data_IF_974779515757
#
_entry.id   IF_974779515757
#
_cell.length_a   1.000
_cell.length_b   1.000
_cell.length_c   1.000
_cell.angle_alpha   90.00
_cell.angle_beta   90.00
_cell.angle_gamma   90.00
#
_symmetry.space_group_name_H-M   'P 1'
#
loop_
_entity.id
_entity.type
_entity.pdbx_description
1 polymer ?
#
# COMPACT_ATOMS: atom_id res chain seq x y z
N UNK A 1 12.30 10.81 -7.55
CA UNK A 1 12.97 11.25 -8.67
C UNK A 1 13.70 10.59 -9.22
N UNK A 2 13.24 10.20 -11.00
CA UNK A 2 13.47 9.53 -11.89
C UNK A 2 14.46 10.14 -12.60
N UNK A 3 15.58 9.67 -12.54
CA UNK A 3 16.75 9.98 -13.60
C UNK A 3 16.67 9.71 -15.32
N UNK A 4 16.87 10.68 -16.29
CA UNK A 4 17.39 9.93 -17.82
C UNK A 4 18.39 8.70 -17.42
N UNK A 5 18.17 8.69 -19.23
CA UNK A 5 19.37 7.28 -19.18
C UNK A 5 20.23 7.89 -19.38
N UNK A 6 20.59 8.80 -19.10
CA UNK A 6 21.97 9.81 -18.83
C UNK A 6 22.45 10.00 -17.21
N UNK A 7 21.54 9.55 -16.46
CA UNK A 7 21.74 10.08 -15.09
C UNK A 7 21.89 11.10 -14.67
N UNK A 8 21.21 12.16 -15.20
CA UNK A 8 21.02 13.23 -14.98
C UNK A 8 19.54 13.43 -14.25
N UNK A 9 19.07 14.54 -13.31
CA UNK A 9 18.07 14.98 -13.01
C UNK A 9 17.10 15.60 -13.72
N UNK A 10 15.96 15.47 -14.14
CA UNK A 10 15.17 16.09 -15.20
C UNK A 10 15.33 17.69 -14.45
N UNK A 11 16.11 18.60 -15.01
CA UNK A 11 16.02 19.95 -15.02
C UNK A 11 15.00 20.19 -16.09
N UNK A 12 13.77 20.45 -15.70
CA UNK A 12 12.89 21.62 -16.20
C UNK A 12 13.33 23.09 -16.66
N UNK A 13 14.25 23.11 -17.85
CA UNK A 13 14.34 24.54 -18.54
C UNK A 13 13.55 25.36 -19.06
N UNK A 14 12.15 25.23 -17.76
CA UNK A 14 10.89 25.89 -17.64
C UNK A 14 10.99 27.35 -16.64
N UNK A 15 11.18 28.26 -17.45
CA UNK A 15 11.19 29.43 -16.49
C UNK A 15 10.68 29.91 -15.59
N UNK A 16 10.35 29.10 -14.00
CA UNK A 16 9.90 29.02 -13.11
C UNK A 16 9.91 30.84 -12.69
N UNK A 17 9.22 31.66 -13.19
CA UNK A 17 8.73 32.34 -12.39
C UNK A 17 7.21 32.09 -11.81
N UNK A 18 7.32 32.20 -10.19
CA UNK A 18 6.49 32.11 -9.07
C UNK A 18 5.83 33.84 -9.10
N UNK A 19 4.27 33.48 -9.04
CA UNK A 19 3.73 34.41 -8.98
C UNK A 19 3.58 35.87 -9.67
N UNK A 20 4.67 35.60 -11.11
CA UNK A 20 4.50 37.26 -11.69
C UNK A 20 3.56 37.17 -13.16
N UNK A 21 2.19 35.94 -12.67
CA UNK A 21 1.91 35.76 -14.37
C UNK A 21 0.19 35.79 -13.70
N UNK A 22 -0.06 36.36 -12.04
CA UNK A 22 -1.19 36.80 -11.57
C UNK A 22 -1.42 38.43 -11.94
N UNK A 23 -0.81 39.22 -12.27
CA UNK A 23 -1.22 40.76 -13.18
C UNK A 23 -1.62 40.78 -14.46
N UNK A 24 -1.78 39.63 -15.11
CA UNK A 24 -2.90 39.72 -16.37
C UNK A 24 -3.60 38.28 -16.76
N UNK A 25 -5.11 38.42 -16.46
CA UNK A 25 -6.59 37.63 -16.28
C UNK A 25 -5.82 36.14 -16.16
N UNK A 26 -6.34 35.88 -15.09
CA UNK A 26 -6.68 34.57 -14.21
C UNK A 26 -7.37 34.19 -15.41
N UNK A 27 -7.14 32.89 -16.26
CA UNK A 27 -7.71 32.01 -17.12
C UNK A 27 -7.51 30.46 -17.48
N UNK A 28 -8.84 29.99 -17.54
CA UNK A 28 -8.19 28.25 -17.54
C UNK A 28 -7.01 28.30 -18.63
N UNK A 29 -5.89 27.20 -18.37
CA UNK A 29 -5.07 27.29 -19.24
C UNK A 29 -5.43 26.78 -20.68
N UNK A 30 -5.02 26.77 -21.72
CA UNK A 30 -5.40 26.15 -22.96
C UNK A 30 -4.88 24.86 -22.99
N UNK A 31 -5.51 24.07 -23.94
CA UNK A 31 -5.34 22.74 -24.08
C UNK A 31 -3.67 22.53 -24.23
N UNK A 32 -2.85 23.69 -25.00
CA UNK A 32 -1.74 23.62 -25.85
C UNK A 32 -0.50 23.70 -24.58
N UNK A 33 -0.83 24.62 -23.30
CA UNK A 33 -0.19 25.05 -22.14
C UNK A 33 -0.21 23.57 -21.37
N UNK A 34 -1.13 22.63 -21.60
CA UNK A 34 -1.72 21.34 -20.80
C UNK A 34 -0.89 20.48 -20.95
N UNK A 35 -0.64 20.33 -22.66
CA UNK A 35 -0.34 18.72 -23.12
C UNK A 35 1.33 19.17 -23.32
N UNK A 36 2.00 20.65 -23.32
CA UNK A 36 3.09 20.84 -23.29
C UNK A 36 3.98 20.94 -21.53
N UNK A 37 3.10 20.54 -20.17
CA UNK A 37 3.45 20.66 -18.88
C UNK A 37 3.37 18.73 -18.71
N UNK A 38 2.31 18.40 -19.19
CA UNK A 38 1.89 17.32 -18.66
C UNK A 38 1.83 15.91 -19.73
N UNK A 39 2.20 15.05 -19.15
CA UNK A 39 2.12 13.06 -20.02
C UNK A 39 0.97 13.68 -21.16
N UNK A 40 1.46 13.50 -22.13
CA UNK A 40 -0.04 13.63 -22.81
C UNK A 40 0.15 11.63 -23.60
N UNK A 41 -0.71 11.28 -23.98
CA UNK A 41 -0.87 10.18 -24.43
C UNK A 41 -2.64 9.66 -25.07
N UNK A 42 -2.45 8.62 -25.42
CA UNK A 42 -3.30 7.55 -26.19
C UNK A 42 -4.06 6.48 -25.10
N UNK A 43 -5.24 6.87 -24.72
CA UNK A 43 -5.91 5.64 -23.87
C UNK A 43 -6.16 4.05 -24.35
N UNK A 44 -5.65 4.14 -25.90
CA UNK A 44 -6.46 2.96 -26.54
C UNK A 44 -5.37 1.64 -25.87
N UNK A 45 -4.53 1.55 -25.31
CA UNK A 45 -3.69 1.06 -24.99
C UNK A 45 -2.51 1.25 -23.72
N UNK A 46 -1.49 0.51 -23.45
CA UNK A 46 -0.57 0.57 -22.18
C UNK A 46 0.07 1.69 -22.04
N UNK A 47 0.04 2.52 -20.80
CA UNK A 47 0.44 3.45 -20.69
C UNK A 47 1.80 3.62 -20.09
N UNK A 48 2.97 4.43 -20.58
CA UNK A 48 4.54 4.19 -20.20
C UNK A 48 3.98 5.00 -18.41
N UNK A 49 3.17 6.26 -18.03
CA UNK A 49 3.40 6.39 -16.96
C UNK A 49 1.79 6.49 -16.32
N UNK A 50 1.48 6.22 -14.83
CA UNK A 50 0.31 6.90 -14.33
C UNK A 50 0.29 7.93 -13.50
N UNK A 51 -0.48 8.49 -12.77
CA UNK A 51 -0.87 9.25 -12.45
C UNK A 51 -2.16 10.40 -12.27
N UNK A 52 -1.93 11.51 -12.37
CA UNK A 52 -3.59 12.33 -11.81
C UNK A 52 -4.09 12.79 -13.36
N UNK A 53 -5.74 12.10 -13.68
CA UNK A 53 -5.90 12.64 -14.99
C UNK A 53 -5.98 14.63 -14.42
N UNK A 54 -4.95 14.79 -15.40
CA UNK A 54 -5.77 16.60 -15.67
C UNK A 54 -6.65 16.71 -17.28
N UNK A 55 -6.59 16.42 -17.85
CA UNK A 55 -7.72 16.27 -19.01
C UNK A 55 -7.94 15.45 -19.85
N UNK A 56 -9.04 15.20 -20.63
CA UNK A 56 -9.20 14.04 -21.74
C UNK A 56 -9.91 14.39 -22.52
N UNK A 57 -10.31 13.82 -23.72
CA UNK A 57 -11.28 13.78 -24.72
C UNK A 57 -11.95 12.40 -24.95
N UNK A 58 -11.18 11.65 -24.44
CA UNK A 58 -11.77 10.57 -24.10
C UNK A 58 -11.29 9.39 -24.94
N UNK A 59 -10.29 10.02 -25.81
CA UNK A 59 -8.89 8.98 -26.64
C UNK A 59 -8.23 9.61 -26.01
N UNK A 60 -7.42 10.27 -25.61
CA UNK A 60 -6.26 11.02 -25.18
C UNK A 60 -6.74 11.39 -23.79
N UNK A 61 -5.32 11.61 -23.21
CA UNK A 61 -5.04 11.56 -21.58
C UNK A 61 -3.73 12.85 -21.32
N UNK A 62 -4.44 13.70 -20.52
CA UNK A 62 -3.33 14.56 -20.12
C UNK A 62 -3.05 13.91 -18.75
N UNK A 63 -1.70 13.78 -18.62
CA UNK A 63 -1.94 13.17 -16.75
C UNK A 63 -0.75 13.64 -15.89
N UNK A 64 -0.83 13.74 -14.85
CA UNK A 64 0.76 14.66 -13.90
C UNK A 64 1.39 13.39 -13.67
N UNK A 65 1.95 12.81 -13.93
CA UNK A 65 2.78 11.74 -13.84
C UNK A 65 3.81 11.92 -12.29
N UNK A 66 4.13 12.96 -11.98
CA UNK A 66 4.25 13.49 -10.59
C UNK A 66 4.41 12.33 -9.36
N UNK A 67 5.02 11.85 -8.42
CA UNK A 67 4.50 11.63 -7.07
C UNK A 67 4.00 12.81 -6.14
N UNK A 68 2.80 13.48 -6.01
CA UNK A 68 2.14 14.53 -5.42
C UNK A 68 0.99 13.79 -4.36
N UNK A 69 0.94 14.52 -3.44
CA UNK A 69 -0.47 14.40 -2.75
C UNK A 69 -1.24 15.21 -3.30
N UNK A 70 -2.49 14.37 -3.84
CA UNK A 70 -3.45 15.17 -4.69
C UNK A 70 -5.04 15.50 -3.96
N UNK A 71 -5.25 16.35 -3.40
CA UNK A 71 -6.56 16.80 -2.97
C UNK A 71 -7.69 17.04 -3.72
N UNK A 72 -8.92 16.17 -3.57
CA UNK A 72 -9.98 16.35 -4.20
C UNK A 72 -11.09 16.73 -3.91
N UNK A 73 -11.66 18.11 -3.61
CA UNK A 73 -12.71 18.90 -3.30
C UNK A 73 -13.80 18.69 -4.14
N UNK A 74 -15.17 18.53 -3.40
CA UNK A 74 -16.65 18.51 -4.25
C UNK A 74 -17.53 18.15 -3.52
N UNK A 75 -19.17 18.71 -3.67
CA UNK A 75 -19.79 18.12 -2.90
C UNK A 75 -20.27 16.96 -3.02
N UNK A 76 -21.35 16.60 -2.46
CA UNK A 76 -21.92 15.02 -2.15
C UNK A 76 -22.34 15.13 -3.54
N UNK A 77 -22.32 13.80 -4.76
CA UNK A 77 -23.15 14.02 -5.97
C UNK A 77 -22.44 14.67 -7.05
N UNK A 78 -21.36 14.73 -7.04
CA UNK A 78 -20.57 15.87 -8.02
C UNK A 78 -19.79 15.04 -8.80
N UNK A 79 -19.75 13.74 -8.64
CA UNK A 79 -18.94 13.26 -9.29
C UNK A 79 -18.01 12.60 -9.11
N UNK A 80 -17.35 12.66 -8.09
CA UNK A 80 -15.76 12.51 -7.60
C UNK A 80 -15.17 10.92 -7.86
N UNK A 81 -16.04 10.27 -7.68
CA UNK A 81 -15.85 8.81 -7.94
C UNK A 81 -15.84 8.26 -9.04
N UNK A 82 -16.96 8.48 -9.56
CA UNK A 82 -16.80 8.14 -11.22
C UNK A 82 -15.83 8.66 -12.29
N UNK A 83 -15.82 10.19 -11.88
CA UNK A 83 -15.22 10.81 -13.40
C UNK A 83 -13.83 11.19 -12.64
N UNK A 84 -13.38 11.07 -11.68
CA UNK A 84 -11.81 11.22 -11.26
C UNK A 84 -11.35 9.72 -10.78
N UNK A 85 -11.70 9.28 -9.42
CA UNK A 85 -11.17 8.43 -8.32
C UNK A 85 -11.46 7.32 -9.43
N UNK A 86 -12.39 6.58 -10.09
CA UNK A 86 -12.50 5.26 -10.92
C UNK A 86 -11.35 5.41 -12.42
N UNK A 87 -11.40 6.71 -12.89
CA UNK A 87 -10.84 7.36 -13.88
C UNK A 87 -8.99 7.10 -13.69
N UNK A 88 -8.62 7.43 -12.64
CA UNK A 88 -7.24 7.53 -12.36
C UNK A 88 -6.89 5.60 -11.38
N UNK A 89 -7.97 5.06 -11.10
CA UNK A 89 -7.56 3.88 -11.07
C UNK A 89 -7.19 3.10 -12.26
N UNK A 90 -8.04 3.11 -13.28
CA UNK A 90 -7.91 2.78 -14.50
C UNK A 90 -6.87 3.44 -15.26
N UNK A 91 -6.57 4.82 -15.28
CA UNK A 91 -5.39 5.01 -15.70
C UNK A 91 -3.77 3.89 -15.31
N UNK A 92 -4.00 4.54 -13.73
CA UNK A 92 -2.94 3.92 -13.39
C UNK A 92 -2.79 2.07 -13.77
N UNK A 93 -3.91 1.62 -13.92
CA UNK A 93 -3.73 0.14 -14.18
C UNK A 93 -3.16 -0.02 -15.40
N UNK A 94 -3.60 0.69 -16.29
CA UNK A 94 -3.21 0.71 -17.86
C UNK A 94 -1.68 1.11 -17.59
N UNK A 95 -0.78 1.41 -16.85
CA UNK A 95 0.46 1.99 -16.98
C UNK A 95 1.17 0.67 -15.89
N UNK A 96 0.38 0.14 -15.34
CA UNK A 96 0.68 -0.86 -14.67
C UNK A 96 1.73 -0.80 -13.16
N UNK A 97 1.22 0.39 -12.40
CA UNK A 97 1.25 0.73 -11.17
C UNK A 97 0.47 -0.04 -10.45
N UNK A 98 1.42 -0.27 -9.10
CA UNK A 98 -0.11 -0.95 -8.17
C UNK A 98 -0.17 -0.27 -7.03
N UNK A 99 -1.13 -0.02 -6.91
CA UNK A 99 -1.91 0.76 -5.84
C UNK A 99 -2.72 0.16 -4.28
N UNK A 100 -2.78 1.07 -3.48
CA UNK A 100 -3.67 0.51 -2.45
C UNK A 100 -4.89 1.67 -2.48
N UNK A 101 -6.28 1.37 -2.23
CA UNK A 101 -7.40 1.59 -2.96
C UNK A 101 -8.35 1.62 -1.36
N UNK A 102 -8.09 3.01 -0.36
CA UNK A 102 -9.20 3.18 0.83
C UNK A 102 -11.18 3.53 0.15
N UNK A 103 -11.36 2.43 0.24
CA UNK A 103 -12.80 2.54 -0.12
C UNK A 103 -13.89 2.22 0.88
N UNK A 104 -14.14 3.52 1.90
CA UNK A 104 -14.86 3.75 3.22
C UNK A 104 -16.20 3.61 2.83
N UNK A 105 -17.12 3.56 1.55
CA UNK A 105 -18.28 3.47 1.38
C UNK A 105 -18.54 2.15 0.59
N UNK A 106 -17.92 1.27 0.19
CA UNK A 106 -17.38 0.19 -1.13
C UNK A 106 -18.46 0.15 -1.44
N UNK A 107 -18.06 1.62 -2.85
CA UNK A 107 -18.42 1.43 -3.82
C UNK A 107 -17.60 1.11 -5.11
N UNK A 108 -16.09 0.76 -4.87
CA UNK A 108 -15.19 0.15 -5.82
C UNK A 108 -15.01 -0.90 -5.39
N UNK A 109 -15.71 -1.82 -4.52
CA UNK A 109 -15.33 -3.23 -3.96
C UNK A 109 -16.79 -3.96 -4.12
N UNK A 110 -18.05 -3.48 -3.49
CA UNK A 110 -19.29 -4.06 -3.34
C UNK A 110 -20.11 -3.40 -4.34
N UNK A 111 -20.22 -2.01 -4.09
CA UNK A 111 -21.07 -1.13 -4.56
C UNK A 111 -21.38 -1.23 -6.55
N UNK A 112 -21.82 0.04 -7.37
CA UNK A 112 -21.80 -0.06 -8.41
C UNK A 112 -21.08 0.64 -9.43
N UNK A 113 -20.20 0.54 -8.59
CA UNK A 113 -18.84 0.77 -9.78
C UNK A 113 -17.51 -0.32 -9.46
N UNK A 114 -17.70 -1.07 -8.41
CA UNK A 114 -16.86 -2.85 -8.01
C UNK A 114 -17.14 -3.39 -9.35
N UNK A 115 -17.77 -3.11 -10.89
CA UNK A 115 -17.75 -4.28 -11.75
C UNK A 115 -16.40 -3.51 -12.84
N UNK A 116 -16.84 -1.86 -13.09
CA UNK A 116 -16.19 -1.41 -13.80
C UNK A 116 -14.36 -2.06 -13.08
N UNK A 117 -14.53 -1.54 -11.83
CA UNK A 117 -12.87 -1.28 -11.43
C UNK A 117 -12.49 -2.86 -10.89
N UNK A 118 -13.03 -4.06 -10.81
CA UNK A 118 -12.16 -5.06 -10.57
C UNK A 118 -12.33 -5.84 -12.30
N UNK A 119 -12.79 -5.55 -13.02
CA UNK A 119 -12.69 -5.99 -14.39
C UNK A 119 -12.26 -5.43 -15.16
N UNK A 120 -11.49 -4.47 -15.50
CA UNK A 120 -10.11 -3.53 -15.76
C UNK A 120 -9.30 -3.93 -15.18
N UNK A 121 -8.97 -3.79 -13.87
CA UNK A 121 -7.86 -4.75 -12.58
C UNK A 121 -7.42 -6.26 -13.52
N UNK A 122 -8.41 -6.92 -13.70
CA UNK A 122 -8.51 -8.12 -13.73
C UNK A 122 -7.98 -8.66 -15.23
N UNK A 123 -8.19 -7.58 -16.27
CA UNK A 123 -8.13 -7.90 -17.82
C UNK A 123 -6.90 -6.92 -17.98
N UNK A 124 -6.18 -6.21 -17.11
CA UNK A 124 -4.92 -5.62 -16.99
C UNK A 124 -4.02 -6.80 -16.09
N UNK A 125 -4.28 -7.85 -15.93
CA UNK A 125 -3.53 -8.82 -15.23
C UNK A 125 -3.28 -8.41 -13.72
N UNK A 126 -4.21 -7.17 -13.04
CA UNK A 126 -3.74 -7.23 -11.66
C UNK A 126 -4.56 -8.50 -10.77
N UNK A 127 -3.26 -8.92 -9.56
CA UNK A 127 -3.84 -9.61 -8.58
C UNK A 127 -4.71 -8.84 -7.43
N UNK A 128 -6.32 -8.72 -7.59
CA UNK A 128 -7.03 -7.61 -6.50
C UNK A 128 -7.23 -8.39 -4.99
N UNK A 129 -6.81 -8.12 -4.31
CA UNK A 129 -7.23 -8.09 -2.70
C UNK A 129 -7.87 -7.12 -2.24
N UNK A 130 -9.28 -7.65 -1.65
CA UNK A 130 -10.49 -7.09 -1.22
C UNK A 130 -10.33 -7.37 0.43
N UNK A 131 -10.12 -6.65 1.27
CA UNK A 131 -10.44 -6.79 2.89
C UNK A 131 -11.51 -5.61 3.05
N UNK A 132 -12.20 -6.45 3.93
CA UNK A 132 -14.03 -6.16 3.99
C UNK A 132 -14.03 -6.49 5.65
N UNK A 133 -13.59 -5.55 6.49
CA UNK A 133 -13.74 -5.85 7.85
C UNK A 133 -15.36 -5.76 8.62
N UNK A 134 -16.23 -5.05 7.68
CA UNK A 134 -17.58 -5.52 7.80
C UNK A 134 -18.23 -6.39 8.08
N UNK A 135 -18.26 -7.15 6.67
CA UNK A 135 -19.13 -8.54 6.23
C UNK A 135 -17.82 -9.39 6.82
N UNK A 136 -16.77 -9.87 6.74
CA UNK A 136 -15.29 -10.28 6.28
C UNK A 136 -15.91 -11.51 5.66
N UNK A 137 -16.50 -11.09 4.70
CA UNK A 137 -16.95 -11.67 3.55
C UNK A 137 -15.94 -11.40 2.30
N UNK A 138 -14.87 -11.63 2.58
CA UNK A 138 -13.43 -11.03 1.62
C UNK A 138 -12.23 -12.03 1.62
N UNK A 139 -11.45 -11.40 0.98
CA UNK A 139 -9.79 -12.07 0.89
C UNK A 139 -9.44 -11.91 2.24
N UNK A 140 -8.53 -12.82 3.03
CA UNK A 140 -7.58 -12.58 4.18
C UNK A 140 -6.23 -12.46 4.15
N UNK A 141 -6.14 -11.57 4.90
CA UNK A 141 -4.58 -11.20 4.35
C UNK A 141 -3.90 -11.30 5.85
N UNK A 142 -2.89 -12.24 5.23
CA UNK A 142 -1.79 -12.81 6.56
C UNK A 142 -0.70 -11.94 6.36
N UNK A 143 -0.59 -10.76 6.96
CA UNK A 143 0.72 -10.01 7.40
C UNK A 143 1.75 -10.61 8.32
N UNK A 144 1.74 -11.79 8.19
CA UNK A 144 2.87 -12.27 8.79
C UNK A 144 3.28 -13.61 7.51
N UNK A 145 2.74 -13.68 6.36
CA UNK A 145 3.16 -14.78 5.49
C UNK A 145 4.65 -14.36 4.93
N UNK A 146 4.33 -12.77 4.00
CA UNK A 146 5.69 -12.54 3.94
C UNK A 146 6.80 -12.40 4.30
N UNK A 147 7.42 -11.82 5.64
CA UNK A 147 8.55 -12.28 6.60
C UNK A 147 8.50 -13.97 6.70
N UNK A 148 7.43 -14.52 6.98
CA UNK A 148 7.83 -16.13 6.67
C UNK A 148 8.67 -16.57 5.72
N UNK A 149 7.83 -16.41 4.19
CA UNK A 149 9.02 -16.81 3.34
C UNK A 149 9.89 -16.17 2.99
N UNK A 150 10.58 -15.21 3.94
CA UNK A 150 11.51 -14.34 3.26
C UNK A 150 12.54 -15.35 4.45
N UNK A 151 12.21 -15.49 5.87
CA UNK A 151 13.11 -16.58 7.04
C UNK A 151 13.37 -18.05 6.27
N UNK A 152 12.57 -18.72 5.73
CA UNK A 152 12.60 -19.58 4.99
C UNK A 152 13.28 -19.67 3.54
N UNK A 153 13.30 -18.58 3.31
CA UNK A 153 14.27 -18.23 1.91
C UNK A 153 16.05 -17.93 2.33
N UNK A 154 16.09 -17.85 3.66
CA UNK A 154 17.07 -17.74 4.32
C UNK A 154 17.48 -16.47 4.58
N UNK A 155 16.46 -15.26 4.11
CA UNK A 155 16.39 -14.35 4.80
C UNK A 155 16.13 -13.76 6.02
N UNK A 156 16.97 -14.40 7.12
CA UNK A 156 16.62 -14.28 8.46
C UNK A 156 16.50 -12.78 9.23
N UNK A 157 17.57 -12.01 8.80
CA UNK A 157 17.92 -10.91 9.07
C UNK A 157 16.94 -9.85 8.68
N UNK A 158 16.19 -9.85 7.54
CA UNK A 158 14.99 -8.88 6.59
C UNK A 158 13.66 -9.32 7.01
N UNK A 159 13.41 -10.43 7.29
CA UNK A 159 12.38 -11.18 7.87
C UNK A 159 12.36 -10.66 9.46
N UNK A 160 13.51 -10.34 10.85
CA UNK A 160 13.31 -10.05 11.17
C UNK A 160 13.17 -8.56 11.62
N UNK A 161 13.61 -7.88 10.81
CA UNK A 161 13.42 -6.56 10.87
C UNK A 161 11.59 -5.70 10.28
N UNK A 162 11.13 -6.88 9.08
CA UNK A 162 9.97 -6.85 9.08
C UNK A 162 8.62 -7.19 10.17
N UNK A 163 9.31 -8.31 10.81
CA UNK A 163 8.63 -8.47 11.99
C UNK A 163 8.44 -7.82 12.62
N UNK A 164 9.78 -7.11 13.26
CA UNK A 164 9.49 -5.82 13.90
C UNK A 164 8.68 -4.59 13.31
N UNK A 165 8.38 -4.47 12.37
CA UNK A 165 7.59 -3.76 11.82
C UNK A 165 6.17 -4.18 11.73
N UNK A 166 5.82 -5.16 11.83
CA UNK A 166 4.56 -5.83 12.16
C UNK A 166 4.03 -5.23 13.71
N UNK A 167 5.20 -6.14 14.38
CA UNK A 167 5.01 -5.72 15.87
C UNK A 167 4.61 -4.16 16.55
N UNK A 168 5.39 -3.13 16.10
CA UNK A 168 4.97 -1.71 16.00
C UNK A 168 3.68 -1.20 15.62
N UNK A 169 3.31 -1.99 14.35
CA UNK A 169 2.17 -1.31 14.36
C UNK A 169 1.03 -2.03 14.79
N UNK A 170 0.99 -3.01 15.04
CA UNK A 170 -0.06 -3.49 15.93
C UNK A 170 -0.01 -3.07 17.44
N UNK A 171 0.94 -2.64 17.97
CA UNK A 171 1.05 -1.85 19.17
C UNK A 171 0.43 -0.39 19.06
N UNK A 172 0.84 -0.11 17.78
CA UNK A 172 0.64 1.10 17.57
C UNK A 172 -1.16 1.72 17.64
N UNK A 173 -1.87 0.53 17.86
CA UNK A 173 -3.06 0.66 17.50
C UNK A 173 -3.65 0.13 19.46
N UNK A 174 -2.71 -0.17 20.10
CA UNK A 174 -3.43 -0.10 21.45
C UNK A 174 -2.54 0.41 22.64
N UNK A 175 -1.53 1.71 22.05
CA UNK A 175 -1.03 2.71 22.82
C UNK A 175 -2.03 3.70 23.70
N UNK A 176 -2.39 2.97 24.72
CA UNK A 176 -2.75 3.92 26.00
C UNK A 176 -1.96 4.93 26.35
N UNK A 177 -2.24 6.42 26.54
CA UNK A 177 -1.95 7.42 26.36
C UNK A 177 -0.33 7.85 27.58
N UNK A 178 -0.48 6.70 28.15
CA UNK A 178 0.16 6.57 30.02
C UNK A 178 0.89 5.05 29.93
N UNK A 179 1.23 4.45 28.93
CA UNK A 179 2.19 3.11 29.49
C UNK A 179 3.58 3.80 29.65
N UNK A 180 4.24 3.08 30.44
CA UNK A 180 5.82 3.17 30.59
C UNK A 180 6.27 2.62 29.16
N UNK A 181 7.54 3.27 29.21
CA UNK A 181 8.14 2.74 27.75
C UNK A 181 8.88 1.60 28.12
N UNK A 182 9.34 0.94 29.32
CA UNK A 182 9.95 -0.07 29.44
C UNK A 182 8.76 -1.29 29.21
N UNK A 183 7.82 -1.17 29.67
CA UNK A 183 7.17 -2.06 29.33
C UNK A 183 6.72 -2.65 28.22
N UNK A 184 6.21 -1.26 27.03
CA UNK A 184 6.28 -1.55 26.14
C UNK A 184 7.32 -2.12 25.06
N UNK A 185 8.56 -1.90 25.41
CA UNK A 185 9.80 -2.05 24.40
C UNK A 185 9.54 -3.88 24.99
N UNK A 186 9.35 -3.85 26.24
CA UNK A 186 9.46 -5.67 26.47
C UNK A 186 8.50 -6.25 26.05
N UNK A 187 7.42 -6.18 25.71
CA UNK A 187 6.50 -6.69 24.98
C UNK A 187 6.73 -6.99 23.58
N UNK A 188 7.44 -5.72 22.93
CA UNK A 188 7.73 -5.92 21.34
C UNK A 188 8.85 -6.86 21.58
N UNK A 189 9.94 -6.82 22.13
CA UNK A 189 10.62 -7.92 22.20
C UNK A 189 10.22 -9.13 22.20
N UNK A 190 9.47 -9.46 23.73
CA UNK A 190 8.88 -10.74 23.61
C UNK A 190 7.74 -11.31 22.43
N UNK A 191 6.72 -10.38 21.85
CA UNK A 191 6.20 -10.79 20.53
C UNK A 191 6.86 -10.58 19.70
N UNK A 192 8.26 -10.49 19.45
CA UNK A 192 9.08 -10.37 18.13
C UNK A 192 9.74 -11.65 18.15
N UNK A 193 10.34 -11.92 19.48
CA UNK A 193 10.93 -13.62 20.07
C UNK A 193 9.56 -14.55 19.50
N UNK A 194 8.56 -14.48 19.82
CA UNK A 194 7.60 -15.22 19.63
C UNK A 194 7.09 -16.05 18.17
N UNK A 195 7.01 -14.52 17.82
CA UNK A 195 7.25 -15.03 16.07
C UNK A 195 7.76 -15.44 15.49
N UNK A 196 9.21 -14.72 15.70
CA UNK A 196 10.54 -15.82 15.13
C UNK A 196 10.95 -17.15 15.50
N UNK A 197 10.22 -17.45 16.49
CA UNK A 197 10.01 -19.22 17.27
C UNK A 197 9.08 -19.53 16.53
N UNK A 198 7.92 -19.25 16.06
CA UNK A 198 7.14 -19.81 15.23
C UNK A 198 7.48 -19.89 13.83
N UNK A 199 8.55 -18.92 13.23
CA UNK A 199 8.46 -19.39 11.73
C UNK A 199 9.87 -20.48 12.03
N UNK A 200 11.08 -20.60 12.91
CA UNK A 200 11.16 -21.63 13.22
C UNK A 200 10.69 -23.20 13.18
N UNK A 201 9.87 -23.00 14.16
CA UNK A 201 8.76 -24.37 14.33
C UNK A 201 7.93 -25.08 13.10
N UNK A 202 6.81 -24.14 12.37
CA UNK A 202 6.38 -24.33 11.81
C UNK A 202 6.81 -24.44 10.70
N UNK A 203 5.86 -25.81 9.63
CA UNK A 203 7.01 -26.48 8.75
C UNK A 203 6.14 -25.73 7.59
N UNK A 204 4.96 -25.12 7.86
CA UNK A 204 3.80 -24.75 6.73
C UNK A 204 3.28 -23.55 6.90
N UNK A 205 3.38 -22.62 6.08
CA UNK A 205 2.67 -21.16 5.74
C UNK A 205 1.43 -20.88 6.67
N UNK A 206 0.61 -21.86 6.22
CA UNK A 206 -0.94 -21.78 6.78
C UNK A 206 -1.07 -21.85 8.46
N UNK A 207 0.22 -22.47 8.77
CA UNK A 207 0.27 -22.33 10.47
C UNK A 207 0.59 -21.14 10.90
N UNK A 208 1.07 -19.89 10.14
CA UNK A 208 1.49 -18.58 10.98
C UNK A 208 0.67 -18.03 10.57
N UNK A 209 0.11 -17.68 11.88
CA UNK A 209 -1.59 -16.53 11.52
C UNK A 209 -1.36 -16.18 12.74
N UNK A 210 -2.06 -14.97 12.92
CA UNK A 210 -2.51 -14.56 14.13
C UNK A 210 -2.67 -15.37 15.33
N UNK A 211 -4.14 -16.48 15.36
CA UNK A 211 -4.93 -17.41 15.85
C UNK A 211 -3.85 -18.13 16.41
N UNK A 212 -2.84 -18.79 16.09
CA UNK A 212 -2.19 -19.17 16.29
C UNK A 212 -0.36 -18.50 17.28
N UNK A 213 -0.32 -17.30 16.69
CA UNK A 213 0.57 -16.56 17.64
C UNK A 213 -0.41 -15.99 18.99
N UNK A 214 -1.84 -15.76 19.06
CA UNK A 214 -2.58 -15.67 20.12
C UNK A 214 -2.14 -16.99 21.27
N UNK A 215 -2.45 -17.89 20.42
CA UNK A 215 -2.60 -19.61 21.42
C UNK A 215 -1.13 -19.32 21.78
N UNK A 216 0.10 -19.21 21.67
CA UNK A 216 1.52 -18.78 21.99
C UNK A 216 1.16 -17.80 23.18
N UNK A 217 0.45 -17.20 22.91
CA UNK A 217 1.11 -16.27 24.13
C UNK A 217 0.11 -16.49 25.63
N UNK A 218 -0.72 -17.90 25.28
CA UNK A 218 -1.26 -18.09 26.36
C UNK A 218 -0.34 -19.15 27.24
N UNK A 219 -0.78 -19.17 28.96
CA UNK A 219 -0.18 -19.93 29.83
C UNK A 219 0.29 -21.51 29.08
N UNK A 220 -0.38 -22.22 28.48
CA UNK A 220 -0.16 -23.18 27.84
C UNK A 220 0.69 -23.28 26.91
N UNK A 221 0.68 -21.76 26.01
CA UNK A 221 1.91 -21.78 24.56
C UNK A 221 2.93 -21.00 25.50
N UNK A 222 2.64 -20.77 26.73
CA UNK A 222 4.48 -20.06 27.45
C UNK A 222 5.27 -21.54 27.78
N UNK A 223 4.45 -22.52 28.46
CA UNK A 223 4.60 -24.06 29.10
C UNK A 223 5.64 -24.53 27.77
N UNK A 224 4.56 -24.54 26.81
CA UNK A 224 5.24 -25.54 25.19
C UNK A 224 6.65 -24.46 24.83
N UNK A 225 6.77 -23.51 24.80
CA UNK A 225 7.50 -22.30 24.38
C UNK A 225 9.02 -22.93 25.12
N UNK A 226 8.41 -22.93 26.79
CA UNK A 226 9.72 -23.43 27.12
C UNK A 226 10.72 -24.29 27.35
N UNK A 227 9.35 -25.49 26.74
CA UNK A 227 10.06 -26.98 26.52
C UNK A 227 10.55 -27.28 25.34
N UNK A 228 10.10 -26.46 23.86
CA UNK A 228 10.74 -26.16 22.73
C UNK A 228 11.75 -25.69 23.21
N UNK A 229 12.14 -24.19 23.64
CA UNK A 229 13.49 -23.85 24.15
C UNK A 229 14.64 -24.59 24.76
N UNK A 230 14.12 -25.40 25.55
CA UNK A 230 14.78 -26.37 26.25
C UNK A 230 15.53 -28.04 25.36
N UNK A 231 14.42 -28.51 24.50
CA UNK A 231 14.85 -29.05 23.55
C UNK A 231 15.82 -29.31 22.25
N UNK A 232 15.72 -27.40 21.98
CA UNK A 232 16.58 -27.08 21.35
C UNK A 232 17.66 -26.80 21.83
N UNK A 233 18.06 -26.20 22.99
CA UNK A 233 19.68 -26.02 23.43
C UNK A 233 19.70 -24.85 23.23
N UNK A 234 18.80 -23.49 23.46
CA UNK A 234 19.06 -22.38 24.01
C UNK A 234 18.75 -21.70 24.93
N UNK A 235 18.91 -22.56 25.61
CA UNK A 235 18.93 -21.80 27.53
C UNK A 235 20.59 -22.35 27.92
N UNK A 236 21.43 -22.86 27.12
CA UNK A 236 22.91 -22.71 27.30
C UNK A 236 23.87 -21.37 27.41
N UNK A 237 23.06 -20.53 27.32
CA UNK A 237 24.43 -19.38 27.61
C UNK A 237 23.83 -18.40 28.70
#
# INVERSE_FOLDING_TARGET
MRRNENGNDYQYEGDWRPYAFLEEKSGFASLEMIQNRYFYADISGKLEYGGVPIWSDGTHVCLNPETVMTLILGETGSGKSRNLIVQNIILNALAGESMVIMDIKGEFSTGSLAGVVRGTLEENGYQCLFLDYRTLDADGYNFLAVPYQMYRSGKKEEASIMVNHVVKALRSIYKGSNGDPFWDLTASKYLTAVIMLLFEYCGREEQINMLTLETFTTEKGCSFMKKMAEEYGACDS
#
